data_IF_082830136526
#
_entry.id   IF_082830136526
#
_cell.length_a   1.000
_cell.length_b   1.000
_cell.length_c   1.000
_cell.angle_alpha   90.00
_cell.angle_beta   90.00
_cell.angle_gamma   90.00
#
_symmetry.space_group_name_H-M   'P 1'
#
loop_
_entity.id
_entity.type
_entity.pdbx_description
1 polymer ?
#
# COMPACT_ATOMS: atom_id res chain seq x y z
N UNK A 1 62.90 -11.87 -62.24
CA UNK A 1 61.50 -12.47 -62.28
C UNK A 1 60.85 -11.23 -62.47
N UNK A 2 60.11 -11.14 -63.79
CA UNK A 2 59.84 -9.97 -64.30
C UNK A 2 58.35 -10.06 -64.07
N UNK A 3 57.92 -8.66 -63.86
CA UNK A 3 56.42 -8.53 -63.01
C UNK A 3 55.43 -8.87 -64.21
N UNK A 4 55.20 -8.80 -65.43
CA UNK A 4 54.85 -9.24 -66.51
C UNK A 4 54.38 -10.67 -66.05
N UNK A 5 55.06 -11.62 -64.91
CA UNK A 5 54.41 -13.17 -64.78
C UNK A 5 53.23 -13.23 -63.94
N UNK A 6 53.17 -12.29 -63.20
CA UNK A 6 52.83 -12.28 -62.10
C UNK A 6 50.77 -11.72 -62.87
N UNK A 7 50.45 -10.72 -64.07
CA UNK A 7 49.68 -10.32 -64.12
C UNK A 7 48.69 -11.15 -65.14
N UNK A 8 49.02 -11.98 -65.75
CA UNK A 8 48.74 -13.45 -66.08
C UNK A 8 48.55 -14.74 -65.37
N UNK A 9 49.25 -14.30 -64.22
CA UNK A 9 48.55 -15.42 -63.07
C UNK A 9 47.33 -15.65 -62.54
N UNK A 10 46.94 -14.49 -62.64
CA UNK A 10 45.33 -14.09 -62.13
C UNK A 10 44.37 -13.95 -62.46
N UNK A 11 44.63 -14.66 -64.02
CA UNK A 11 43.38 -15.26 -64.81
C UNK A 11 43.10 -16.76 -64.41
N UNK A 12 42.41 -17.16 -63.24
CA UNK A 12 42.32 -18.17 -62.12
C UNK A 12 41.62 -18.85 -63.73
N UNK A 13 42.19 -19.83 -64.45
CA UNK A 13 41.28 -20.71 -65.27
C UNK A 13 40.79 -22.01 -64.43
N UNK A 14 39.70 -22.12 -64.58
CA UNK A 14 38.66 -23.35 -64.12
C UNK A 14 39.22 -24.67 -64.41
N UNK A 15 40.01 -24.93 -65.68
CA UNK A 15 40.20 -26.03 -65.99
C UNK A 15 42.05 -26.18 -65.45
N UNK A 16 43.02 -25.15 -65.37
CA UNK A 16 44.14 -25.36 -64.58
C UNK A 16 43.99 -25.53 -63.23
N UNK A 17 42.85 -25.60 -62.55
CA UNK A 17 42.12 -25.36 -61.24
C UNK A 17 41.86 -27.33 -60.94
N UNK A 18 41.45 -27.59 -61.98
CA UNK A 18 40.74 -28.73 -61.96
C UNK A 18 42.12 -30.08 -62.31
N UNK A 19 43.04 -29.71 -63.03
CA UNK A 19 44.12 -30.53 -63.09
C UNK A 19 44.82 -30.29 -62.51
N UNK A 20 45.01 -29.35 -61.41
CA UNK A 20 45.72 -29.83 -59.86
C UNK A 20 44.71 -30.65 -59.18
N UNK A 21 43.62 -30.30 -59.35
CA UNK A 21 42.85 -30.95 -57.78
C UNK A 21 42.83 -32.34 -58.03
N UNK A 22 42.56 -32.69 -59.56
CA UNK A 22 42.86 -34.16 -59.82
C UNK A 22 43.95 -34.77 -60.05
N UNK A 23 44.99 -34.32 -60.46
CA UNK A 23 46.24 -34.41 -59.72
C UNK A 23 46.56 -35.19 -58.34
N UNK A 24 46.01 -34.01 -57.50
CA UNK A 24 46.45 -34.37 -56.07
C UNK A 24 44.93 -35.07 -55.17
N UNK A 25 44.31 -35.79 -56.38
CA UNK A 25 42.61 -36.58 -55.35
C UNK A 25 43.68 -37.52 -54.91
N UNK A 26 44.13 -38.01 -54.90
CA UNK A 26 45.00 -39.58 -53.61
C UNK A 26 45.63 -38.58 -52.76
N UNK A 27 46.45 -37.47 -52.60
CA UNK A 27 46.36 -36.69 -51.47
C UNK A 27 45.05 -36.08 -50.84
N UNK A 28 44.23 -35.79 -51.42
CA UNK A 28 43.09 -35.22 -50.78
C UNK A 28 42.56 -36.37 -50.10
N UNK A 29 42.00 -37.44 -50.58
CA UNK A 29 41.66 -39.24 -50.26
C UNK A 29 42.80 -39.48 -49.12
N UNK A 30 43.82 -39.19 -48.49
CA UNK A 30 44.75 -40.15 -48.38
C UNK A 30 44.68 -38.61 -46.55
N UNK A 31 44.12 -37.43 -46.77
CA UNK A 31 44.16 -36.76 -45.96
C UNK A 31 42.86 -36.76 -45.18
N UNK A 32 41.85 -37.03 -45.80
CA UNK A 32 40.19 -37.05 -45.34
C UNK A 32 40.14 -38.51 -44.94
N UNK A 33 41.37 -39.62 -44.97
CA UNK A 33 41.25 -40.51 -44.24
C UNK A 33 41.66 -40.32 -43.11
N UNK A 34 43.00 -39.59 -43.17
CA UNK A 34 44.22 -39.33 -41.50
C UNK A 34 42.92 -37.98 -40.63
N UNK A 35 41.93 -37.34 -41.42
CA UNK A 35 41.67 -36.35 -40.83
C UNK A 35 39.78 -37.34 -39.99
N UNK A 36 39.75 -38.23 -40.59
CA UNK A 36 38.69 -39.30 -39.98
C UNK A 36 39.22 -39.71 -38.98
N UNK A 37 40.77 -40.52 -38.74
CA UNK A 37 41.27 -41.42 -38.06
C UNK A 37 41.12 -40.66 -36.93
N UNK A 38 41.96 -38.82 -36.38
CA UNK A 38 41.92 -37.90 -36.00
C UNK A 38 40.86 -37.69 -35.48
N UNK A 39 39.51 -37.51 -36.08
CA UNK A 39 38.17 -37.42 -35.88
C UNK A 39 37.78 -38.77 -34.72
N UNK A 40 37.53 -39.85 -35.10
CA UNK A 40 37.84 -40.67 -34.36
C UNK A 40 38.26 -40.77 -33.26
N UNK A 41 39.82 -40.49 -33.44
CA UNK A 41 40.73 -41.05 -31.92
C UNK A 41 40.38 -39.97 -31.35
N UNK A 42 40.02 -38.46 -31.74
CA UNK A 42 39.42 -37.50 -30.43
C UNK A 42 38.20 -38.03 -29.95
N UNK A 43 37.11 -38.80 -30.58
CA UNK A 43 35.86 -38.92 -30.38
C UNK A 43 36.27 -40.02 -28.93
N UNK A 44 37.19 -41.29 -29.34
CA UNK A 44 37.41 -42.18 -28.54
C UNK A 44 38.06 -41.42 -27.00
N UNK A 45 39.12 -40.49 -27.19
CA UNK A 45 39.98 -39.98 -25.80
C UNK A 45 39.44 -38.67 -25.50
N UNK A 46 38.27 -38.12 -25.71
CA UNK A 46 38.07 -37.03 -25.19
C UNK A 46 37.39 -37.21 -23.82
N UNK A 47 37.27 -36.64 -22.88
CA UNK A 47 36.29 -36.83 -21.85
C UNK A 47 34.91 -37.01 -22.12
N UNK A 48 34.48 -37.95 -21.60
CA UNK A 48 32.80 -38.56 -22.08
C UNK A 48 31.96 -37.49 -21.09
N UNK A 49 31.09 -36.58 -21.70
CA UNK A 49 30.21 -36.48 -20.81
C UNK A 49 28.75 -36.47 -20.41
N UNK A 50 27.73 -36.82 -19.77
CA UNK A 50 26.45 -36.71 -19.73
C UNK A 50 25.99 -35.92 -19.08
N UNK A 51 24.98 -35.51 -19.98
CA UNK A 51 24.10 -34.50 -19.60
C UNK A 51 22.56 -34.35 -18.79
N UNK A 52 21.86 -34.44 -18.38
CA UNK A 52 21.05 -34.30 -17.23
C UNK A 52 19.99 -33.66 -17.25
N UNK A 53 18.49 -33.94 -17.49
CA UNK A 53 18.01 -32.42 -17.86
C UNK A 53 17.07 -32.79 -16.65
N UNK A 54 16.32 -31.24 -16.13
CA UNK A 54 15.49 -31.35 -14.98
C UNK A 54 14.37 -30.28 -14.93
N UNK A 55 13.45 -31.11 -15.12
CA UNK A 55 12.03 -29.11 -15.46
C UNK A 55 11.27 -29.00 -13.95
N UNK A 56 11.61 -27.59 -13.91
CA UNK A 56 10.79 -27.06 -13.03
C UNK A 56 9.88 -26.10 -13.41
N UNK A 57 8.76 -26.37 -12.83
CA UNK A 57 7.81 -24.75 -13.33
C UNK A 57 7.87 -24.38 -11.94
N UNK A 58 8.05 -22.89 -12.48
CA UNK A 58 8.11 -21.63 -11.63
C UNK A 58 6.96 -20.91 -11.60
N UNK A 59 5.88 -21.07 -11.17
CA UNK A 59 4.60 -20.79 -10.89
C UNK A 59 4.39 -19.02 -10.82
N UNK A 60 3.90 -18.51 -11.39
CA UNK A 60 3.61 -16.97 -11.64
C UNK A 60 2.57 -16.49 -10.16
N UNK A 61 2.50 -17.59 -9.45
CA UNK A 61 1.35 -17.10 -8.32
C UNK A 61 2.59 -16.12 -7.57
N UNK A 62 2.65 -14.75 -7.78
CA UNK A 62 2.74 -14.12 -6.58
C UNK A 62 1.57 -13.38 -6.02
N UNK A 63 1.80 -13.64 -4.91
CA UNK A 63 0.68 -13.45 -3.77
C UNK A 63 0.60 -11.94 -4.34
N UNK A 64 -0.24 -11.94 -5.33
CA UNK A 64 -1.45 -11.00 -5.51
C UNK A 64 -2.68 -10.15 -4.12
N UNK A 65 -1.59 -9.63 -3.32
CA UNK A 65 -1.57 -9.29 -2.21
C UNK A 65 -2.93 -7.81 -2.68
N UNK A 66 -2.78 -7.35 -3.65
CA UNK A 66 -3.71 -5.66 -3.73
C UNK A 66 -3.86 -6.14 -5.25
N UNK A 67 -5.50 -6.39 -5.53
CA UNK A 67 -6.04 -6.33 -6.60
C UNK A 67 -5.71 -4.35 -6.83
N UNK A 68 -4.96 -3.92 -7.88
CA UNK A 68 -4.74 -2.88 -7.95
C UNK A 68 -5.50 -2.46 -9.52
N UNK A 69 -6.38 -2.54 -9.12
CA UNK A 69 -8.00 -2.34 -10.80
C UNK A 69 -6.59 -0.37 -11.82
N UNK A 70 -5.96 -0.23 -11.18
CA UNK A 70 -5.40 1.27 -11.39
C UNK A 70 -4.38 0.33 -12.73
N UNK A 71 -3.87 -0.48 -13.08
CA UNK A 71 -2.95 -1.04 -13.89
C UNK A 71 -3.64 -1.73 -15.07
N UNK A 72 -3.58 -1.40 -16.66
CA UNK A 72 -3.95 -2.53 -17.44
C UNK A 72 -3.15 -3.32 -17.62
N UNK A 73 -3.93 -4.90 -17.54
CA UNK A 73 -4.14 -6.13 -17.41
C UNK A 73 -2.34 -6.75 -18.00
N UNK A 74 -1.76 -6.01 -19.11
CA UNK A 74 -1.00 -6.42 -20.21
C UNK A 74 0.48 -6.09 -19.24
N UNK A 75 0.39 -4.78 -18.45
CA UNK A 75 1.48 -4.69 -18.13
C UNK A 75 1.73 -6.00 -16.68
N UNK A 76 1.15 -6.42 -16.43
CA UNK A 76 0.55 -7.61 -15.18
C UNK A 76 1.60 -8.88 -16.12
N UNK A 77 1.66 -9.02 -17.17
CA UNK A 77 1.80 -10.73 -17.41
C UNK A 77 2.96 -10.35 -17.65
N UNK A 78 3.68 -9.35 -18.36
CA UNK A 78 5.23 -8.50 -18.71
C UNK A 78 5.97 -8.93 -17.40
N UNK A 79 5.27 -8.45 -15.65
CA UNK A 79 6.01 -8.42 -14.79
C UNK A 79 6.28 -9.74 -14.44
N UNK A 80 4.99 -10.77 -14.53
CA UNK A 80 5.21 -12.23 -14.26
C UNK A 80 6.40 -12.84 -15.16
N UNK A 81 6.69 -12.57 -16.24
CA UNK A 81 7.68 -13.30 -17.28
C UNK A 81 8.98 -12.92 -16.55
N UNK A 82 9.29 -11.42 -16.54
CA UNK A 82 10.61 -10.94 -15.29
C UNK A 82 10.68 -11.55 -14.42
N UNK A 83 9.73 -11.97 -13.58
CA UNK A 83 9.57 -12.28 -12.11
C UNK A 83 9.86 -14.00 -12.49
N UNK A 84 9.41 -14.98 -13.48
CA UNK A 84 10.50 -16.00 -13.70
C UNK A 84 11.73 -16.10 -14.53
N UNK A 85 11.96 -15.09 -15.19
CA UNK A 85 13.50 -14.72 -15.72
C UNK A 85 14.45 -14.68 -14.40
N UNK A 86 13.99 -13.70 -13.10
CA UNK A 86 14.46 -13.61 -12.64
C UNK A 86 14.90 -14.77 -11.58
N UNK A 87 13.76 -15.88 -11.38
CA UNK A 87 13.54 -17.00 -10.16
C UNK A 87 14.70 -17.96 -11.08
N UNK A 88 14.76 -17.78 -12.35
CA UNK A 88 15.50 -18.29 -13.43
C UNK A 88 17.59 -18.17 -13.23
N UNK A 89 17.68 -17.02 -12.88
CA UNK A 89 18.94 -16.70 -13.25
C UNK A 89 19.19 -16.83 -11.41
N UNK A 90 18.22 -17.18 -10.51
CA UNK A 90 18.74 -17.63 -8.99
C UNK A 90 19.36 -19.21 -8.94
N UNK A 91 18.22 -19.89 -10.07
CA UNK A 91 19.33 -21.14 -9.90
C UNK A 91 20.41 -21.56 -10.15
N UNK A 92 21.00 -20.52 -11.24
CA UNK A 92 22.52 -20.58 -11.45
C UNK A 92 23.17 -19.72 -11.24
N UNK A 93 22.38 -19.05 -9.69
CA UNK A 93 22.74 -18.05 -9.29
C UNK A 93 24.70 -18.45 -8.39
N UNK A 94 25.79 -18.06 -8.36
CA UNK A 94 26.59 -18.20 -7.28
C UNK A 94 26.73 -18.89 -6.06
N UNK A 95 25.49 -18.12 -5.20
CA UNK A 95 25.03 -18.73 -4.11
C UNK A 95 24.89 -19.99 -3.84
N UNK A 96 23.95 -20.22 -4.86
CA UNK A 96 23.15 -21.85 -4.97
C UNK A 96 24.28 -22.67 -5.36
N UNK A 97 24.96 -22.41 -6.61
CA UNK A 97 26.39 -23.10 -6.76
C UNK A 97 27.17 -23.09 -6.13
N UNK A 98 27.63 -22.16 -5.69
CA UNK A 98 28.95 -22.27 -4.13
C UNK A 98 28.13 -23.56 -2.84
N UNK A 99 26.75 -23.49 -2.69
CA UNK A 99 26.24 -24.00 -1.62
C UNK A 99 26.27 -25.88 -2.34
N UNK A 100 26.05 -26.28 -3.27
CA UNK A 100 26.16 -27.13 -4.30
C UNK A 100 27.53 -27.58 -4.12
N UNK A 101 28.55 -26.82 -4.57
CA UNK A 101 30.07 -27.35 -4.25
C UNK A 101 30.40 -27.55 -2.73
N UNK A 102 29.85 -26.90 -1.78
CA UNK A 102 29.77 -27.17 -0.48
C UNK A 102 29.66 -28.79 0.63
N UNK A 103 27.97 -28.86 -0.21
CA UNK A 103 26.88 -29.85 -0.16
C UNK A 103 27.88 -30.98 -0.60
N UNK A 104 28.25 -31.26 -1.91
CA UNK A 104 28.78 -32.51 -2.46
C UNK A 104 30.20 -32.56 -2.58
N UNK A 105 31.05 -31.71 -1.87
CA UNK A 105 32.44 -31.45 -1.84
C UNK A 105 33.45 -31.55 -2.99
N UNK A 106 32.65 -30.72 -3.93
CA UNK A 106 33.34 -31.02 -5.12
C UNK A 106 34.62 -30.24 -5.41
N UNK A 107 35.25 -29.60 -4.38
CA UNK A 107 36.25 -29.17 -4.43
C UNK A 107 37.13 -30.30 -3.99
N UNK A 108 36.68 -31.33 -3.73
CA UNK A 108 37.91 -32.51 -3.54
C UNK A 108 37.66 -33.60 -4.37
N UNK A 109 36.86 -33.45 -5.69
CA UNK A 109 36.38 -33.92 -6.67
C UNK A 109 37.52 -33.93 -7.84
N UNK A 110 38.06 -34.78 -8.71
CA UNK A 110 39.10 -34.09 -9.57
C UNK A 110 38.24 -34.18 -10.70
N UNK A 111 37.41 -33.91 -10.89
CA UNK A 111 36.65 -33.42 -11.99
C UNK A 111 36.45 -32.24 -11.96
N UNK A 112 36.21 -31.50 -11.08
CA UNK A 112 35.73 -29.74 -10.72
C UNK A 112 37.30 -29.60 -10.21
N UNK A 113 37.95 -30.29 -9.34
CA UNK A 113 39.63 -29.55 -8.71
C UNK A 113 40.44 -30.35 -9.17
N UNK A 114 41.64 -30.00 -10.04
CA UNK A 114 42.37 -30.79 -10.35
C UNK A 114 43.49 -30.05 -9.46
N UNK A 115 44.19 -30.09 -8.18
CA UNK A 115 45.17 -29.92 -7.55
C UNK A 115 46.70 -30.06 -8.16
N UNK A 116 46.77 -31.00 -9.41
CA UNK A 116 47.89 -31.27 -10.63
C UNK A 116 48.45 -30.30 -11.32
N UNK A 117 47.39 -29.62 -11.75
CA UNK A 117 46.96 -28.97 -13.13
C UNK A 117 46.86 -27.36 -12.54
N UNK A 118 46.57 -27.41 -11.11
CA UNK A 118 46.40 -26.45 -10.48
C UNK A 118 47.57 -25.76 -10.31
N UNK A 119 48.47 -26.28 -9.79
CA UNK A 119 50.52 -26.44 -9.80
C UNK A 119 51.20 -25.47 -10.75
N UNK A 120 49.94 -25.14 -12.03
CA UNK A 120 51.33 -25.01 -13.41
C UNK A 120 50.71 -23.84 -13.52
N UNK A 121 49.79 -22.82 -12.87
CA UNK A 121 49.44 -21.30 -12.94
C UNK A 121 50.71 -20.60 -12.76
N UNK A 122 50.55 -19.47 -13.69
CA UNK A 122 52.33 -18.40 -14.13
C UNK A 122 51.92 -17.24 -13.01
N UNK A 123 50.89 -16.99 -12.12
CA UNK A 123 50.74 -16.61 -11.11
C UNK A 123 50.91 -16.68 -10.03
N UNK A 124 51.54 -16.54 -8.84
CA UNK A 124 51.71 -17.07 -7.54
C UNK A 124 51.06 -17.20 -6.25
N UNK A 125 49.50 -17.15 -6.42
CA UNK A 125 48.48 -17.51 -5.91
C UNK A 125 47.71 -18.68 -6.28
N UNK A 126 47.68 -19.39 -5.27
CA UNK A 126 47.06 -20.47 -4.78
C UNK A 126 45.47 -20.40 -5.09
N UNK A 127 45.52 -21.24 -6.18
CA UNK A 127 43.53 -21.01 -6.41
C UNK A 127 43.14 -21.40 -5.14
N UNK A 128 41.98 -20.89 -5.37
CA UNK A 128 40.98 -21.06 -3.70
C UNK A 128 40.78 -22.43 -4.75
N UNK A 129 40.29 -23.80 -4.03
CA UNK A 129 40.04 -25.15 -4.61
C UNK A 129 38.20 -25.16 -4.92
N UNK A 130 37.56 -24.18 -3.80
CA UNK A 130 36.28 -23.95 -4.03
C UNK A 130 35.76 -22.95 -4.74
N UNK A 131 36.68 -21.69 -5.00
CA UNK A 131 36.37 -21.26 -6.06
C UNK A 131 36.67 -21.14 -7.83
N UNK A 132 37.59 -22.49 -7.82
CA UNK A 132 38.29 -23.26 -9.15
C UNK A 132 37.06 -23.90 -9.23
N UNK A 133 36.49 -24.97 -8.17
CA UNK A 133 34.91 -25.93 -8.25
C UNK A 133 34.14 -24.96 -8.58
N UNK A 134 33.64 -24.24 -8.27
CA UNK A 134 32.25 -23.05 -8.68
C UNK A 134 32.89 -22.80 -10.25
N UNK A 135 33.38 -22.10 -10.79
CA UNK A 135 33.96 -21.41 -12.13
C UNK A 135 34.03 -22.83 -12.80
N UNK A 136 34.32 -24.34 -12.71
CA UNK A 136 34.16 -25.47 -13.55
C UNK A 136 32.50 -25.99 -13.56
N UNK A 137 31.95 -25.97 -12.28
CA UNK A 137 30.66 -26.27 -11.80
C UNK A 137 29.68 -25.42 -13.15
N UNK A 138 29.80 -24.25 -12.51
CA UNK A 138 29.13 -22.63 -13.59
C UNK A 138 29.37 -23.22 -14.94
N UNK A 139 30.33 -23.72 -15.72
CA UNK A 139 30.34 -23.92 -17.07
C UNK A 139 29.48 -25.46 -17.04
N UNK A 140 29.36 -26.33 -16.68
CA UNK A 140 28.61 -27.67 -16.89
C UNK A 140 27.52 -27.55 -16.76
N UNK A 141 26.34 -26.47 -16.11
CA UNK A 141 25.21 -25.64 -15.53
C UNK A 141 24.63 -24.90 -16.41
N UNK A 142 23.46 -25.19 -17.06
CA UNK A 142 23.11 -24.12 -18.13
C UNK A 142 21.32 -24.42 -17.63
N UNK A 143 20.59 -23.22 -17.85
CA UNK A 143 19.28 -23.37 -17.35
C UNK A 143 18.85 -22.51 -18.76
N UNK A 144 17.61 -23.09 -19.36
CA UNK A 144 16.71 -22.51 -20.27
C UNK A 144 15.50 -22.40 -20.22
N UNK A 145 14.91 -21.10 -20.10
CA UNK A 145 13.90 -21.13 -19.68
C UNK A 145 12.78 -21.25 -20.90
N UNK A 146 11.62 -21.38 -21.11
CA UNK A 146 10.67 -21.23 -22.63
C UNK A 146 10.08 -19.98 -22.23
N UNK A 147 9.78 -19.63 -23.50
CA UNK A 147 9.81 -18.19 -24.15
C UNK A 147 8.01 -18.26 -23.60
N UNK A 148 7.17 -19.09 -23.77
CA UNK A 148 5.95 -19.38 -23.79
C UNK A 148 5.13 -20.33 -22.80
N UNK A 149 5.89 -20.59 -21.73
CA UNK A 149 5.34 -21.83 -20.89
C UNK A 149 6.18 -21.08 -19.17
N UNK A 150 5.63 -21.51 -18.10
CA UNK A 150 6.60 -21.42 -16.98
C UNK A 150 7.37 -22.31 -16.47
N UNK A 151 7.99 -23.16 -17.75
CA UNK A 151 9.00 -24.07 -17.48
C UNK A 151 10.60 -24.06 -17.52
N UNK A 152 11.20 -24.47 -16.73
CA UNK A 152 12.84 -23.56 -16.40
C UNK A 152 13.32 -25.51 -16.76
N UNK A 153 13.95 -25.99 -18.08
CA UNK A 153 14.66 -27.00 -17.59
C UNK A 153 16.18 -26.67 -17.55
N UNK A 154 16.39 -27.24 -15.91
CA UNK A 154 17.71 -27.08 -15.96
C UNK A 154 18.80 -28.32 -16.02
N UNK A 155 19.93 -27.77 -17.43
CA UNK A 155 20.90 -29.04 -17.60
C UNK A 155 22.32 -28.87 -17.28
N UNK A 156 22.17 -29.95 -16.54
CA UNK A 156 24.01 -30.28 -15.51
C UNK A 156 24.63 -31.43 -16.53
N UNK A 157 25.97 -30.93 -16.34
CA UNK A 157 26.97 -32.24 -17.31
C UNK A 157 27.99 -32.41 -16.17
N UNK A 158 28.16 -34.11 -16.15
CA UNK A 158 28.87 -34.90 -15.49
C UNK A 158 29.61 -35.70 -16.01
N UNK A 159 30.89 -36.28 -15.79
CA UNK A 159 32.14 -37.50 -16.11
C UNK A 159 31.09 -38.73 -16.17
N UNK A 160 30.11 -38.79 -14.99
CA UNK A 160 29.29 -40.19 -14.97
C UNK A 160 27.69 -39.83 -14.68
N UNK A 161 26.59 -40.31 -15.19
CA UNK A 161 25.19 -39.87 -15.54
C UNK A 161 24.55 -40.25 -13.85
N UNK A 162 25.31 -40.50 -12.58
CA UNK A 162 24.91 -40.58 -11.77
C UNK A 162 25.04 -39.33 -10.63
N UNK A 163 26.79 -38.98 -10.72
CA UNK A 163 26.75 -37.99 -10.24
C UNK A 163 25.98 -36.23 -11.00
N UNK A 164 25.82 -36.93 -12.35
CA UNK A 164 25.07 -35.72 -12.74
C UNK A 164 23.38 -35.60 -12.37
N UNK A 165 22.87 -36.90 -11.89
CA UNK A 165 21.76 -36.52 -11.54
C UNK A 165 21.84 -36.15 -9.84
N UNK A 166 23.05 -36.60 -9.06
CA UNK A 166 22.72 -36.23 -7.95
C UNK A 166 23.65 -34.41 -7.77
N UNK A 167 24.24 -34.21 -8.84
CA UNK A 167 24.62 -32.90 -8.58
C UNK A 167 23.19 -31.93 -9.48
N UNK A 168 22.17 -32.06 -9.95
CA UNK A 168 21.08 -31.58 -10.58
C UNK A 168 20.01 -31.56 -9.40
N UNK A 169 20.25 -32.85 -8.59
CA UNK A 169 18.91 -32.92 -7.47
C UNK A 169 19.47 -31.76 -6.22
N UNK A 170 20.84 -31.48 -5.98
CA UNK A 170 20.96 -31.08 -5.09
C UNK A 170 21.40 -29.24 -5.42
N UNK A 171 21.63 -29.45 -6.86
CA UNK A 171 21.17 -27.88 -7.41
C UNK A 171 19.41 -27.29 -7.14
N UNK A 172 18.50 -28.18 -7.53
CA UNK A 172 17.03 -28.08 -7.34
C UNK A 172 16.72 -27.86 -5.65
N UNK A 173 17.55 -28.65 -4.91
CA UNK A 173 17.67 -28.64 -3.31
C UNK A 173 17.50 -27.00 -2.55
N UNK A 174 19.05 -27.18 -3.43
CA UNK A 174 18.90 -25.29 -2.72
C UNK A 174 18.61 -24.43 -3.02
N UNK A 175 18.49 -24.43 -4.62
CA UNK A 175 17.42 -23.45 -4.89
C UNK A 175 16.21 -23.30 -4.56
N UNK A 176 15.08 -24.11 -4.11
CA UNK A 176 14.06 -24.00 -3.09
C UNK A 176 14.73 -23.25 -2.19
N UNK A 177 15.60 -24.03 -1.10
CA UNK A 177 15.27 -23.44 -0.34
C UNK A 177 16.59 -21.77 -0.15
N UNK A 178 17.38 -21.22 -0.85
CA UNK A 178 17.80 -20.36 -1.21
C UNK A 178 16.21 -19.04 -1.40
N UNK A 179 15.52 -19.81 -2.78
CA UNK A 179 14.23 -18.92 -3.19
C UNK A 179 13.21 -18.67 -1.52
N UNK A 180 13.04 -19.95 -0.67
CA UNK A 180 12.02 -19.83 0.37
C UNK A 180 12.47 -18.71 1.20
N UNK A 181 14.55 -18.99 1.70
CA UNK A 181 15.02 -17.84 2.44
C UNK A 181 14.98 -16.53 1.38
N UNK A 182 15.22 -16.01 0.82
CA UNK A 182 14.75 -14.56 -0.41
C UNK A 182 13.29 -14.28 -0.32
N UNK A 183 12.32 -15.26 0.02
CA UNK A 183 11.46 -14.46 -0.20
C UNK A 183 10.84 -14.38 1.46
N UNK A 184 11.04 -15.41 2.31
CA UNK A 184 10.94 -15.39 3.95
C UNK A 184 11.33 -13.28 4.09
N UNK A 185 13.21 -13.76 3.55
CA UNK A 185 13.80 -12.21 4.37
C UNK A 185 13.01 -10.86 3.57
N UNK A 186 12.52 -11.09 1.94
CA UNK A 186 12.06 -9.52 1.83
C UNK A 186 10.32 -9.48 2.36
N UNK A 187 9.83 -10.85 2.65
CA UNK A 187 8.63 -10.54 3.51
C UNK A 187 8.92 -9.82 5.21
N UNK A 188 10.02 -10.10 5.71
CA UNK A 188 10.27 -9.81 6.89
C UNK A 188 10.30 -8.18 6.87
N UNK A 189 11.36 -7.67 5.83
CA UNK A 189 11.91 -6.33 5.58
C UNK A 189 10.08 -5.76 5.25
N UNK A 190 9.84 -6.04 4.33
CA UNK A 190 8.25 -5.79 4.16
C UNK A 190 7.54 -5.75 5.69
N UNK A 191 7.00 -6.33 6.30
CA UNK A 191 6.45 -6.63 7.42
C UNK A 191 7.46 -5.43 8.06
N UNK A 192 8.50 -5.54 8.49
CA UNK A 192 9.46 -4.05 9.55
C UNK A 192 8.66 -2.87 8.96
N UNK A 193 9.04 -2.59 7.76
CA UNK A 193 8.47 -1.46 7.15
C UNK A 193 7.37 -1.47 6.89
N UNK A 194 5.85 -1.85 7.29
CA UNK A 194 4.56 -1.86 7.82
C UNK A 194 4.91 -1.35 9.04
N UNK A 195 4.92 -2.15 9.68
CA UNK A 195 4.83 -1.66 11.50
C UNK A 195 5.62 -0.42 11.93
N UNK A 196 6.46 -0.31 11.57
CA UNK A 196 6.85 1.39 11.53
C UNK A 196 6.02 2.39 11.25
N UNK A 197 5.35 1.82 9.70
CA UNK A 197 4.35 2.71 9.62
C UNK A 197 3.12 2.65 10.38
N UNK A 198 2.58 1.75 10.64
CA UNK A 198 1.60 1.76 11.72
C UNK A 198 1.82 1.85 12.91
N UNK A 199 3.51 2.38 13.38
CA UNK A 199 3.40 3.01 14.79
C UNK A 199 3.56 4.39 14.60
N UNK A 200 3.94 4.94 13.59
CA UNK A 200 3.90 5.94 13.09
C UNK A 200 2.49 6.81 12.92
N UNK A 201 1.56 6.65 12.05
CA UNK A 201 0.51 6.45 12.02
C UNK A 201 -0.57 6.46 13.49
N UNK A 202 -0.23 5.10 14.25
CA UNK A 202 -0.48 5.33 15.72
C UNK A 202 -0.50 6.32 16.38
N UNK A 203 0.62 6.92 16.30
CA UNK A 203 1.23 8.34 17.05
C UNK A 203 0.72 9.65 16.34
N UNK A 204 0.27 9.95 14.82
CA UNK A 204 -0.11 10.67 14.60
C UNK A 204 -1.56 10.53 15.02
N UNK A 205 -2.23 9.50 14.90
CA UNK A 205 -4.20 9.26 15.41
C UNK A 205 -4.21 9.97 16.68
N UNK A 206 -2.96 9.52 17.61
CA UNK A 206 -2.85 10.05 19.16
C UNK A 206 -2.49 11.47 19.00
N UNK A 207 -1.74 11.93 18.65
CA UNK A 207 -1.94 13.46 18.55
C UNK A 207 -2.62 14.40 18.12
N UNK A 208 -3.76 13.41 17.39
CA UNK A 208 -4.68 14.59 16.30
C UNK A 208 -6.17 14.56 17.24
N UNK A 209 -6.17 13.91 17.93
CA UNK A 209 -6.65 13.02 19.37
C UNK A 209 -6.80 13.84 20.36
N UNK A 210 -5.40 13.80 20.71
CA UNK A 210 -4.51 14.66 22.09
C UNK A 210 -5.10 16.46 21.84
N UNK A 211 -5.16 16.95 20.21
CA UNK A 211 -5.44 17.80 19.75
C UNK A 211 -7.17 18.27 19.85
N UNK A 212 -7.77 17.49 19.54
CA UNK A 212 -9.26 17.96 19.58
C UNK A 212 -9.42 17.74 21.20
N UNK A 213 -8.98 17.10 22.18
CA UNK A 213 -9.18 17.18 23.75
C UNK A 213 -8.61 18.26 24.13
N UNK A 214 -7.52 18.74 23.90
CA UNK A 214 -7.25 20.01 24.69
C UNK A 214 -7.77 21.21 24.00
N UNK A 215 -8.02 21.21 22.28
CA UNK A 215 -9.01 22.40 22.12
C UNK A 215 -10.61 22.79 23.21
N UNK A 216 -10.66 21.40 23.01
CA UNK A 216 -12.38 21.14 23.60
C UNK A 216 -12.09 21.92 25.19
N UNK A 217 -11.22 21.70 25.87
CA UNK A 217 -10.76 22.09 26.99
C UNK A 217 -10.30 23.30 27.19
N UNK A 218 -9.39 23.78 26.55
CA UNK A 218 -8.98 25.37 26.33
C UNK A 218 -10.37 26.33 26.24
N UNK A 219 -11.25 25.79 25.17
CA UNK A 219 -11.97 26.73 24.81
C UNK A 219 -13.37 26.36 25.75
N UNK A 220 -13.52 25.52 26.69
CA UNK A 220 -14.88 25.01 27.76
C UNK A 220 -15.45 24.37 26.48
N UNK A 221 -15.52 23.80 25.60
CA UNK A 221 -16.28 23.18 24.81
C UNK A 221 -17.13 21.61 25.72
N UNK A 222 -17.54 21.87 26.93
CA UNK A 222 -18.08 20.40 27.47
C UNK A 222 -19.16 20.46 26.63
N UNK A 223 -19.44 19.32 26.36
CA UNK A 223 -20.83 18.58 25.60
C UNK A 223 -21.39 17.84 26.62
N UNK A 224 -22.81 17.68 27.01
CA UNK A 224 -23.60 16.81 27.88
C UNK A 224 -24.77 16.44 26.84
N UNK A 225 -24.25 14.69 26.71
CA UNK A 225 -25.57 14.28 25.57
C UNK A 225 -25.33 14.09 24.13
N UNK A 226 -24.17 14.59 23.81
CA UNK A 226 -24.12 15.47 22.42
C UNK A 226 -24.07 17.13 22.09
N UNK A 227 -24.55 17.85 23.18
CA UNK A 227 -25.04 19.18 22.89
C UNK A 227 -24.04 19.85 23.97
N UNK A 228 -23.71 20.97 23.58
CA UNK A 228 -23.20 21.85 24.55
C UNK A 228 -23.76 22.60 25.37
N UNK A 229 -22.91 22.67 26.50
CA UNK A 229 -23.31 22.40 28.12
C UNK A 229 -24.14 24.15 28.48
N UNK A 230 -23.78 25.35 27.27
CA UNK A 230 -24.20 26.57 27.03
C UNK A 230 -25.76 26.89 26.29
N UNK A 231 -25.89 25.31 25.43
CA UNK A 231 -26.92 25.85 24.46
C UNK A 231 -28.05 25.12 25.33
N UNK A 232 -27.88 23.75 26.46
CA UNK A 232 -28.47 23.33 27.27
C UNK A 232 -28.93 24.88 28.58
N UNK A 233 -28.26 25.16 28.95
CA UNK A 233 -28.59 26.18 29.82
C UNK A 233 -29.27 27.44 29.04
N UNK A 234 -29.24 27.86 27.97
CA UNK A 234 -29.96 28.46 27.38
C UNK A 234 -31.57 28.42 26.96
N UNK A 235 -31.80 27.27 26.59
CA UNK A 235 -32.77 26.45 26.64
C UNK A 235 -33.10 26.86 28.35
N UNK A 236 -32.65 26.24 29.21
CA UNK A 236 -33.67 26.35 30.44
C UNK A 236 -33.61 27.80 30.55
N UNK A 237 -32.59 28.70 30.46
CA UNK A 237 -32.93 29.90 30.97
C UNK A 237 -34.36 30.70 30.29
N UNK A 238 -34.17 30.32 28.90
CA UNK A 238 -35.79 30.42 28.14
C UNK A 238 -36.54 30.49 28.37
N UNK A 239 -37.21 29.01 28.77
CA UNK A 239 -37.90 28.52 30.12
C UNK A 239 -37.98 29.40 31.25
N UNK A 240 -36.94 29.79 31.85
CA UNK A 240 -37.10 30.80 33.04
C UNK A 240 -37.61 31.72 32.96
N UNK A 241 -37.35 32.85 31.47
CA UNK A 241 -37.73 33.69 31.01
C UNK A 241 -39.15 33.90 30.82
N UNK A 242 -39.92 32.94 30.08
CA UNK A 242 -40.97 32.55 29.63
C UNK A 242 -42.07 32.55 31.13
N UNK A 243 -41.79 31.76 31.93
CA UNK A 243 -42.25 31.83 32.94
C UNK A 243 -42.28 32.99 34.14
N UNK A 244 -41.31 33.97 34.17
CA UNK A 244 -41.28 35.15 34.95
C UNK A 244 -41.60 36.17 33.92
N UNK A 245 -41.78 36.77 32.59
CA UNK A 245 -42.67 37.26 31.82
C UNK A 245 -44.07 36.94 32.04
N UNK A 246 -44.65 35.84 32.38
CA UNK A 246 -45.98 35.50 32.81
C UNK A 246 -46.50 35.91 34.08
N UNK A 247 -45.11 35.53 35.09
CA UNK A 247 -44.98 36.22 36.07
C UNK A 247 -45.79 37.89 36.07
N UNK A 248 -44.75 38.46 35.58
CA UNK A 248 -44.67 40.16 35.64
C UNK A 248 -46.30 40.82 35.08
N UNK A 249 -46.63 40.06 34.18
CA UNK A 249 -48.02 40.25 33.21
C UNK A 249 -48.89 40.40 33.80
N UNK A 250 -49.20 38.75 34.70
CA UNK A 250 -49.82 38.69 36.23
C UNK A 250 -50.10 39.64 37.28
N UNK A 251 -48.82 40.17 37.61
CA UNK A 251 -48.92 41.03 38.48
C UNK A 251 -49.20 42.27 38.33
N UNK A 252 -48.91 42.90 36.61
CA UNK A 252 -49.22 44.09 36.00
C UNK A 252 -50.62 43.87 35.98
N UNK A 253 -51.30 43.00 35.82
CA UNK A 253 -52.46 42.93 35.39
C UNK A 253 -53.41 43.26 36.85
N UNK A 254 -52.92 42.92 37.93
CA UNK A 254 -53.59 42.70 39.65
C UNK A 254 -52.84 44.39 39.76
N UNK A 255 -52.53 45.13 39.58
CA UNK A 255 -51.94 45.92 40.10
C UNK A 255 -52.44 47.34 39.29
N UNK A 256 -52.72 46.81 38.18
CA UNK A 256 -53.68 47.66 36.59
C UNK A 256 -54.97 47.73 37.26
N UNK A 257 -55.61 46.58 37.32
CA UNK A 257 -57.46 46.25 38.19
C UNK A 257 -56.99 46.78 39.36
N UNK A 258 -56.39 46.78 40.33
CA UNK A 258 -56.58 47.94 41.92
C UNK A 258 -56.82 49.00 41.20
N UNK A 259 -55.64 49.92 40.17
CA UNK A 259 -55.64 50.98 40.26
C UNK A 259 -56.86 51.59 39.47
N UNK A 260 -57.60 50.82 38.19
CA UNK A 260 -59.12 50.95 37.90
C UNK A 260 -60.02 51.15 38.68
N UNK A 261 -60.11 50.09 39.22
CA UNK A 261 -61.44 49.90 40.39
C UNK A 261 -61.41 51.48 41.67
N UNK A 262 -59.81 51.44 41.74
CA UNK A 262 -59.77 52.48 43.04
C UNK A 262 -60.35 52.30 44.57
N UNK A 263 -60.71 53.09 45.29
CA UNK A 263 -61.24 52.74 46.59
C UNK A 263 -62.52 52.16 46.73
N UNK A 264 -63.52 52.40 46.32
CA UNK A 264 -65.11 51.90 45.74
C UNK A 264 -64.91 51.60 44.40
N UNK A 265 -64.13 51.06 43.70
CA UNK A 265 -64.87 50.43 42.64
C UNK A 265 -65.32 48.69 42.77
N UNK A 266 -66.15 48.39 42.08
CA UNK A 266 -66.55 47.07 42.35
C UNK A 266 -66.17 46.05 41.65
N UNK A 267 -64.89 46.02 41.01
CA UNK A 267 -63.96 44.70 40.26
C UNK A 267 -63.10 43.59 41.64
N UNK A 268 -63.69 42.90 41.64
CA UNK A 268 -63.38 41.93 42.65
C UNK A 268 -62.37 40.62 41.93
N UNK A 269 -60.85 41.43 41.55
CA UNK A 269 -59.81 40.58 41.27
C UNK A 269 -59.28 39.84 41.86
N UNK A 270 -58.58 39.05 41.27
CA UNK A 270 -57.96 37.71 42.44
C UNK A 270 -57.01 38.07 43.18
N UNK A 271 -56.30 39.35 42.98
CA UNK A 271 -55.92 40.31 44.36
C UNK A 271 -56.40 41.11 45.07
N UNK A 272 -57.88 41.13 45.05
CA UNK A 272 -58.41 42.06 46.61
C UNK A 272 -58.24 40.94 47.53
N UNK A 273 -57.63 41.77 48.85
CA UNK A 273 -57.91 41.42 50.15
C UNK A 273 -59.42 41.27 50.75
N UNK A 274 -59.38 39.87 51.61
CA UNK A 274 -60.71 40.10 52.21
C UNK A 274 -61.14 41.28 53.40
N UNK A 275 -60.34 41.96 53.81
CA UNK A 275 -60.55 43.07 54.25
C UNK A 275 -61.22 43.89 53.52
N UNK A 276 -59.93 44.13 52.18
CA UNK A 276 -61.04 45.25 51.58
C UNK A 276 -62.64 45.01 50.59
N UNK A 277 -62.70 43.72 50.71
CA UNK A 277 -63.79 43.31 50.43
C UNK A 277 -64.82 43.57 51.65
N UNK A 278 -64.75 42.97 52.66
CA UNK A 278 -65.72 43.43 53.63
C UNK A 278 -65.55 44.74 53.96
N UNK A 279 -64.36 45.54 54.36
CA UNK A 279 -64.68 47.13 54.46
C UNK A 279 -66.01 47.65 53.34
N UNK A 280 -65.92 47.60 52.13
CA UNK A 280 -66.29 48.09 50.98
C UNK A 280 -67.92 47.42 51.41
N UNK A 281 -68.10 46.04 51.77
CA UNK A 281 -69.53 45.70 51.81
C UNK A 281 -70.40 46.85 52.83
N UNK A 282 -69.09 46.82 54.16
CA UNK A 282 -69.89 47.65 54.95
C UNK A 282 -70.27 49.04 55.46
N UNK A 283 -69.01 49.60 53.99
CA UNK A 283 -69.24 50.78 53.80
C UNK A 283 -70.58 51.17 52.68
N UNK A 284 -70.59 50.36 51.70
CA UNK A 284 -71.86 50.59 51.35
C UNK A 284 -73.22 50.78 52.15
N UNK A 285 -73.21 49.12 53.08
CA UNK A 285 -74.44 49.10 53.65
C UNK A 285 -74.95 50.21 54.82
N UNK A 286 -73.78 51.09 55.42
CA UNK A 286 -73.70 52.35 55.94
C UNK A 286 -74.10 53.32 55.04
N UNK A 287 -74.25 53.60 53.70
CA UNK A 287 -74.06 54.39 52.75
C UNK A 287 -76.03 54.46 52.35
N UNK A 288 -76.37 52.95 52.06
CA UNK A 288 -77.58 52.70 51.91
C UNK A 288 -78.74 52.90 53.25
N UNK A 289 -77.51 52.84 54.00
CA UNK A 289 -78.78 53.57 55.25
C UNK A 289 -78.75 54.89 55.46
N UNK A 290 -77.76 55.33 55.57
CA UNK A 290 -77.74 57.19 55.61
C UNK A 290 -78.46 57.36 54.39
N UNK A 291 -78.77 56.70 52.92
CA UNK A 291 -79.32 57.09 51.80
C UNK A 291 -81.03 56.77 52.19
N UNK A 292 -81.55 56.07 52.81
CA UNK A 292 -82.44 55.59 53.38
C UNK A 292 -83.40 56.47 54.29
N UNK A 293 -82.48 56.88 55.60
CA UNK A 293 -83.02 57.69 56.67
C UNK A 293 -83.09 59.44 56.49
N UNK A 294 -82.51 59.46 55.28
CA UNK A 294 -82.45 61.18 55.37
C UNK A 294 -83.18 61.55 54.52
N UNK A 295 -84.45 60.18 53.33
CA UNK A 295 -85.49 60.62 53.23
C UNK A 295 -86.29 60.94 54.53
N UNK A 296 -86.26 60.45 55.49
CA UNK A 296 -87.62 60.68 56.91
C UNK A 296 -86.98 61.61 57.78
N UNK A 297 -85.92 61.76 57.80
CA UNK A 297 -84.90 62.71 58.94
C UNK A 297 -84.06 63.69 58.50
N UNK A 298 -83.99 64.86 58.88
CA UNK A 298 -82.91 65.77 58.21
C UNK A 298 -82.03 65.72 58.69
N UNK A 299 -81.05 66.63 58.21
CA UNK A 299 -79.57 66.12 58.21
C UNK A 299 -78.62 66.15 59.54
N UNK A 300 -80.09 67.03 60.76
CA UNK A 300 -78.45 67.15 61.65
C UNK A 300 -79.33 66.45 62.84
N UNK A 301 -80.39 65.04 62.36
CA UNK A 301 -80.72 64.29 63.14
C UNK A 301 -79.48 63.27 63.97
N UNK A 302 -79.96 63.21 65.40
CA UNK A 302 -78.83 62.24 65.69
C UNK A 302 -77.98 60.91 65.22
N UNK A 303 -79.55 60.27 64.69
CA UNK A 303 -79.00 58.74 64.03
C UNK A 303 -78.23 59.10 62.65
N UNK A 304 -78.91 60.54 62.08
CA UNK A 304 -77.96 60.66 60.89
C UNK A 304 -76.24 61.05 60.85
N UNK A 305 -76.27 61.24 61.90
CA UNK A 305 -74.84 62.25 62.22
C UNK A 305 -74.14 61.07 63.22
N UNK A 306 -75.13 60.01 63.44
CA UNK A 306 -73.89 58.23 63.77
C UNK A 306 -73.50 57.36 62.78
N UNK A 307 -74.41 57.76 61.87
CA UNK A 307 -74.23 56.93 60.58
C UNK A 307 -72.99 57.48 60.02
N UNK A 308 -73.14 58.35 59.94
CA UNK A 308 -72.36 59.42 58.83
C UNK A 308 -70.64 59.24 59.91
N UNK A 309 -70.79 59.33 60.97
CA UNK A 309 -68.85 59.04 61.52
C UNK A 309 -68.79 57.64 61.93
N UNK A 310 -70.00 56.32 61.44
CA UNK A 310 -69.23 55.17 61.71
C UNK A 310 -68.78 55.44 59.67
N UNK A 311 -69.61 55.69 58.79
CA UNK A 311 -69.29 55.82 57.43
C UNK A 311 -67.73 56.10 57.31
N UNK A 312 -67.70 57.38 57.92
CA UNK A 312 -66.14 57.62 57.34
C UNK A 312 -64.90 56.98 58.91
N UNK A 313 -65.23 56.94 59.17
CA UNK A 313 -64.18 55.77 59.92
C UNK A 313 -64.23 54.57 58.86
N UNK A 314 -65.15 53.85 58.61
CA UNK A 314 -65.05 52.75 57.75
C UNK A 314 -64.36 53.11 56.16
N UNK A 315 -64.78 54.87 55.64
CA UNK A 315 -63.99 55.11 54.51
C UNK A 315 -62.66 55.15 54.51
N UNK A 316 -62.39 55.98 56.25
CA UNK A 316 -61.05 56.32 56.28
C UNK A 316 -59.99 54.64 56.42
N UNK A 317 -60.56 53.79 57.23
CA UNK A 317 -60.16 52.12 57.22
C UNK A 317 -60.12 51.93 55.37
N UNK A 318 -61.07 52.17 54.83
CA UNK A 318 -60.98 51.58 53.14
C UNK A 318 -60.15 52.07 52.62
N UNK A 319 -59.40 53.30 52.81
CA UNK A 319 -58.93 53.85 51.85
C UNK A 319 -57.50 53.44 52.87
N UNK A 320 -56.78 53.80 54.23
CA UNK A 320 -55.91 52.70 54.41
C UNK A 320 -55.42 51.41 53.96
N UNK A 321 -56.50 50.52 54.03
CA UNK A 321 -56.55 49.28 53.30
C UNK A 321 -56.25 48.72 51.79
N UNK A 322 -56.73 49.88 51.31
CA UNK A 322 -56.77 49.98 49.60
C UNK A 322 -55.32 50.68 49.59
N UNK A 323 -54.25 51.21 49.87
CA UNK A 323 -52.92 51.91 49.92
C UNK A 323 -52.90 50.96 50.04
N UNK A 324 -52.42 49.96 51.38
CA UNK A 324 -51.86 48.84 51.84
C UNK A 324 -51.39 47.78 50.57
N UNK A 325 -52.96 47.53 49.78
CA UNK A 325 -52.64 46.28 49.13
C UNK A 325 -52.13 46.79 47.89
N UNK A 326 -52.50 48.17 47.33
CA UNK A 326 -51.86 48.80 46.24
C UNK A 326 -50.76 48.44 46.05
N UNK A 327 -49.52 49.04 47.50
CA UNK A 327 -48.61 49.00 48.02
C UNK A 327 -47.64 47.79 47.26
N UNK A 328 -48.44 46.34 48.44
CA UNK A 328 -48.23 45.35 48.03
C UNK A 328 -48.03 45.05 46.34
N UNK A 329 -49.36 45.47 45.81
CA UNK A 329 -49.24 44.71 44.66
C UNK A 329 -48.32 45.66 43.46
N UNK A 330 -48.00 47.00 44.14
CA UNK A 330 -46.54 47.78 43.37
C UNK A 330 -45.48 46.94 43.42
N UNK A 331 -45.23 46.45 44.70
CA UNK A 331 -43.57 45.37 45.10
C UNK A 331 -44.11 44.27 44.63
N UNK A 332 -44.94 43.48 44.50
CA UNK A 332 -44.64 42.12 43.49
C UNK A 332 -44.39 42.64 42.44
N UNK A 333 -45.18 43.67 41.79
CA UNK A 333 -44.52 44.00 40.07
C UNK A 333 -43.39 44.45 39.85
N UNK A 334 -42.81 45.28 40.80
CA UNK A 334 -41.27 45.64 40.39
C UNK A 334 -40.16 44.56 41.24
N UNK A 335 -40.88 43.34 42.13
CA UNK A 335 -39.83 42.29 42.29
C UNK A 335 -39.96 41.13 40.59
N UNK A 336 -41.06 41.08 40.72
CA UNK A 336 -41.50 40.31 38.97
C UNK A 336 -40.79 41.23 37.96
N UNK A 337 -40.31 42.59 37.90
CA UNK A 337 -39.38 42.78 37.10
C UNK A 337 -38.63 43.03 36.96
N UNK A 338 -37.93 43.13 38.37
CA UNK A 338 -36.37 43.04 38.53
C UNK A 338 -36.05 41.32 38.45
N UNK A 339 -36.58 40.58 38.68
CA UNK A 339 -36.27 39.40 38.36
C UNK A 339 -36.28 39.10 36.35
N UNK A 340 -37.34 39.50 36.30
CA UNK A 340 -36.92 39.00 34.57
C UNK A 340 -35.88 40.32 33.88
N UNK A 341 -35.70 41.53 34.19
CA UNK A 341 -34.82 41.85 33.93
C UNK A 341 -33.27 41.11 34.39
N UNK A 342 -33.17 40.35 35.15
CA UNK A 342 -31.99 39.74 35.56
C UNK A 342 -31.38 38.78 34.89
N UNK A 343 -32.96 38.04 34.36
CA UNK A 343 -32.92 36.60 33.39
C UNK A 343 -32.76 37.29 32.26
N UNK A 344 -33.01 38.29 31.66
CA UNK A 344 -32.24 39.06 30.51
C UNK A 344 -31.34 39.06 30.43
N UNK A 345 -30.40 39.98 31.55
CA UNK A 345 -29.02 40.24 31.48
C UNK A 345 -28.47 38.72 31.22
N UNK A 346 -28.84 38.05 32.26
CA UNK A 346 -28.15 36.34 32.07
C UNK A 346 -28.25 36.12 30.63
N UNK A 347 -29.15 36.03 29.93
CA UNK A 347 -29.35 35.66 28.75
C UNK A 347 -28.43 36.47 27.43
N UNK A 348 -28.80 37.63 27.72
CA UNK A 348 -27.80 38.44 26.52
C UNK A 348 -26.23 38.04 26.39
N UNK A 349 -25.83 37.68 28.42
CA UNK A 349 -24.21 37.66 28.75
C UNK A 349 -24.03 36.11 28.00
N UNK A 350 -24.89 35.03 28.04
CA UNK A 350 -24.64 33.81 27.58
C UNK A 350 -24.97 34.02 25.93
N UNK A 351 -25.93 34.61 25.29
CA UNK A 351 -25.70 34.65 23.83
C UNK A 351 -24.60 35.24 23.55
N UNK A 352 -23.72 36.10 24.02
CA UNK A 352 -22.45 36.60 23.85
C UNK A 352 -21.41 35.33 23.67
N UNK A 353 -21.78 35.04 24.84
CA UNK A 353 -20.55 33.22 24.76
C UNK A 353 -20.99 32.21 24.07
N UNK A 354 -21.94 31.96 23.75
CA UNK A 354 -22.74 30.99 22.34
C UNK A 354 -22.15 31.60 21.29
N UNK A 355 -22.23 32.65 20.64
CA UNK A 355 -21.11 33.18 19.43
C UNK A 355 -19.31 32.25 19.36
N UNK A 356 -19.24 33.09 20.72
CA UNK A 356 -17.85 32.66 20.25
C UNK A 356 -17.58 31.17 20.48
N UNK A 357 -18.52 30.23 21.22
CA UNK A 357 -18.29 28.81 21.42
C UNK A 357 -19.05 28.46 19.58
N UNK A 358 -19.85 28.79 18.91
CA UNK A 358 -20.21 28.54 17.74
C UNK A 358 -19.01 28.59 16.76
N UNK A 359 -17.76 29.49 17.06
CA UNK A 359 -16.79 29.56 16.49
C UNK A 359 -15.45 28.52 16.56
N UNK A 360 -15.84 28.43 17.77
CA UNK A 360 -14.58 27.38 18.11
C UNK A 360 -15.31 26.18 17.88
N UNK A 361 -16.50 26.13 17.64
CA UNK A 361 -16.90 24.33 17.15
C UNK A 361 -17.00 24.17 15.65
N UNK A 362 -16.98 25.35 15.15
CA UNK A 362 -16.44 25.01 13.40
C UNK A 362 -14.76 24.60 13.93
N UNK A 363 -13.87 25.24 14.33
CA UNK A 363 -12.68 24.88 14.13
C UNK A 363 -12.11 22.93 15.15
N UNK A 364 -13.23 23.12 16.04
CA UNK A 364 -13.38 21.76 16.59
C UNK A 364 -13.42 20.77 15.90
N UNK A 365 -14.74 20.90 14.83
CA UNK A 365 -15.15 20.16 14.02
C UNK A 365 -14.57 19.95 13.02
N UNK A 366 -13.23 20.56 12.68
CA UNK A 366 -11.66 20.73 11.59
C UNK A 366 -11.13 19.79 11.90
N UNK A 367 -10.71 19.77 13.17
CA UNK A 367 -10.19 19.19 14.38
C UNK A 367 -10.16 17.30 14.40
N UNK A 368 -11.79 17.03 14.36
CA UNK A 368 -12.31 16.19 14.70
C UNK A 368 -12.39 15.62 13.50
N UNK A 369 -12.32 16.03 11.70
CA UNK A 369 -12.44 15.59 11.03
C UNK A 369 -10.91 14.96 10.09
N UNK A 370 -9.62 16.03 11.04
CA UNK A 370 -8.77 15.58 10.39
C UNK A 370 -7.96 13.89 11.57
N UNK A 371 -8.35 14.20 12.73
CA UNK A 371 -8.23 13.12 13.85
C UNK A 371 -8.90 12.01 12.91
N UNK A 372 -10.20 12.14 12.52
CA UNK A 372 -10.73 10.93 11.93
C UNK A 372 -10.28 10.08 10.56
N UNK A 373 -10.31 11.40 9.74
CA UNK A 373 -9.41 11.03 8.51
C UNK A 373 -8.07 10.30 8.46
N UNK A 374 -6.99 10.24 9.81
CA UNK A 374 -5.49 9.81 10.59
C UNK A 374 -6.40 8.21 11.20
N UNK A 375 -7.02 8.57 11.00
CA UNK A 375 -8.12 7.17 12.22
C UNK A 375 -8.40 6.14 11.16
N UNK A 376 -9.03 6.42 10.39
CA UNK A 376 -9.59 5.59 9.10
C UNK A 376 -8.16 5.35 8.66
N UNK A 377 -7.35 6.10 7.82
CA UNK A 377 -5.95 5.26 7.06
C UNK A 377 -5.61 4.49 7.94
N UNK A 378 -5.00 4.61 9.41
CA UNK A 378 -4.50 3.71 10.00
C UNK A 378 -5.35 2.64 9.87
N UNK A 379 -6.65 2.44 10.52
CA UNK A 379 -7.16 1.52 10.66
C UNK A 379 -7.39 0.44 9.21
N UNK A 380 -7.39 1.11 7.96
CA UNK A 380 -6.98 0.86 6.79
C UNK A 380 -6.20 0.15 6.47
N UNK A 381 -4.95 0.64 6.91
CA UNK A 381 -3.51 0.08 7.25
C UNK A 381 -3.38 -1.08 8.03
N UNK A 382 -4.00 -1.27 9.52
CA UNK A 382 -4.10 -2.45 9.98
C UNK A 382 -4.49 -3.63 9.14
N UNK A 383 -5.99 -3.42 9.16
CA UNK A 383 -6.96 -4.31 8.11
C UNK A 383 -5.96 -5.06 7.20
N UNK A 384 -5.57 -4.18 6.51
CA UNK A 384 -4.37 -4.48 5.59
C UNK A 384 -2.87 -5.09 6.06
N UNK A 385 -2.69 -5.06 6.89
CA UNK A 385 -1.36 -6.14 7.48
C UNK A 385 -1.80 -7.36 8.03
N UNK A 386 -2.91 -6.96 8.81
CA UNK A 386 -3.73 -8.59 9.12
C UNK A 386 -4.15 -9.24 8.19
N UNK A 387 -4.29 -8.88 7.37
CA UNK A 387 -4.78 -9.58 5.59
C UNK A 387 -3.49 -10.20 5.00
N UNK A 388 -2.03 -9.31 5.12
CA UNK A 388 -0.93 -9.79 4.54
C UNK A 388 -0.38 -11.26 5.47
N UNK A 389 -0.67 -10.92 6.80
CA UNK A 389 -0.28 -11.52 7.66
C UNK A 389 -0.67 -13.03 8.22
N UNK A 390 -2.09 -12.57 7.29
CA UNK A 390 -2.64 -14.44 7.74
C UNK A 390 -2.58 -15.47 6.47
N UNK A 391 -2.29 -14.43 5.27
CA UNK A 391 -2.16 -15.08 4.04
C UNK A 391 -0.65 -16.13 4.10
N UNK A 392 0.34 -15.23 4.75
CA UNK A 392 1.62 -15.92 4.92
C UNK A 392 2.17 -17.10 5.90
N UNK A 393 0.75 -17.53 6.24
CA UNK A 393 0.78 -18.95 6.98
C UNK A 393 -0.13 -19.93 5.49
N UNK A 394 -0.21 -19.82 4.56
CA UNK A 394 -0.36 -19.95 3.49
C UNK A 394 0.64 -20.76 2.70
N UNK A 395 1.44 -21.70 3.21
CA UNK A 395 2.77 -22.00 2.20
C UNK A 395 2.67 -21.88 0.93
N UNK A 396 3.49 -21.02 0.55
CA UNK A 396 3.93 -20.10 -1.11
C UNK A 396 4.97 -20.43 -1.85
N UNK A 397 5.27 -21.63 -1.35
CA UNK A 397 6.74 -22.35 -2.01
C UNK A 397 6.65 -22.39 -3.98
N UNK A 398 6.32 -21.15 -4.91
CA UNK A 398 5.70 -21.07 -5.87
C UNK A 398 6.96 -22.27 -6.89
N UNK A 399 7.51 -22.93 -6.60
CA UNK A 399 8.22 -24.26 -7.51
C UNK A 399 8.29 -25.43 -7.15
N UNK A 400 7.92 -26.05 -8.44
CA UNK A 400 7.45 -27.45 -8.32
C UNK A 400 8.23 -28.34 -9.26
N UNK A 401 8.68 -29.46 -8.72
CA UNK A 401 9.61 -30.23 -9.61
C UNK A 401 8.26 -31.16 -10.71
N UNK A 402 8.50 -30.54 -11.98
CA UNK A 402 7.77 -31.57 -12.44
C UNK A 402 8.10 -33.02 -13.33
N UNK A 403 9.72 -32.76 -13.82
CA UNK A 403 10.14 -33.87 -14.20
C UNK A 403 11.69 -33.97 -13.31
N UNK A 404 12.35 -34.92 -13.04
CA UNK A 404 13.38 -35.41 -12.27
C UNK A 404 14.60 -35.80 -13.51
N UNK A 405 15.59 -35.62 -12.87
CA UNK A 405 16.83 -35.79 -13.54
C UNK A 405 16.67 -37.26 -13.92
N UNK A 406 16.43 -37.86 -15.16
CA UNK A 406 16.46 -38.96 -15.74
C UNK A 406 17.95 -38.95 -16.55
N UNK A 407 18.76 -40.48 -16.49
CA UNK A 407 19.92 -41.03 -17.16
C UNK A 407 19.88 -40.59 -18.48
N UNK A 408 20.73 -40.06 -19.40
CA UNK A 408 20.94 -39.97 -20.67
C UNK A 408 20.68 -41.46 -21.50
N UNK A 409 20.32 -41.44 -22.43
CA UNK A 409 20.91 -42.93 -23.47
C UNK A 409 21.79 -43.03 -23.77
N UNK A 410 22.62 -41.75 -23.86
CA UNK A 410 23.92 -42.02 -24.52
C UNK A 410 24.76 -41.05 -23.87
N UNK A 411 26.11 -41.09 -24.25
CA UNK A 411 27.17 -39.51 -24.15
C UNK A 411 26.40 -38.36 -24.98
N UNK A 412 25.97 -37.05 -24.15
CA UNK A 412 26.26 -35.87 -24.68
C UNK A 412 26.79 -35.24 -25.18
N UNK A 413 28.63 -35.79 -24.86
CA UNK A 413 29.59 -34.90 -25.84
C UNK A 413 30.70 -36.16 -25.36
N UNK A 414 31.62 -36.37 -26.51
CA UNK A 414 31.53 -35.53 -28.16
C UNK A 414 30.50 -36.29 -28.56
N UNK A 415 29.77 -35.68 -29.89
CA UNK A 415 29.25 -36.48 -31.21
C UNK A 415 28.99 -37.67 -30.75
N UNK A 416 28.27 -38.56 -31.77
CA UNK A 416 28.36 -39.74 -31.92
C UNK A 416 29.72 -39.88 -32.95
N UNK A 417 30.45 -41.09 -32.72
CA UNK A 417 31.60 -41.16 -33.66
C UNK A 417 31.77 -40.88 -34.94
N UNK A 418 30.72 -41.41 -35.40
CA UNK A 418 30.26 -41.24 -36.74
C UNK A 418 30.61 -40.34 -37.31
N UNK A 419 29.81 -38.92 -36.62
CA UNK A 419 30.06 -37.15 -36.59
C UNK A 419 31.43 -36.76 -36.72
N UNK A 420 32.12 -37.41 -35.94
CA UNK A 420 33.26 -36.58 -35.93
C UNK A 420 34.40 -37.34 -36.51
N UNK A 421 34.02 -38.67 -36.64
CA UNK A 421 35.16 -38.89 -38.42
C UNK A 421 34.29 -38.64 -39.54
N UNK A 422 33.22 -38.14 -39.27
CA UNK A 422 32.50 -37.07 -40.85
C UNK A 422 33.44 -35.66 -40.73
N UNK A 423 33.20 -35.15 -39.84
CA UNK A 423 34.03 -33.71 -39.49
C UNK A 423 35.73 -33.75 -39.22
N UNK A 424 36.01 -34.60 -39.31
CA UNK A 424 37.52 -34.73 -39.38
C UNK A 424 37.73 -35.06 -40.91
N UNK A 425 36.99 -36.20 -41.54
CA UNK A 425 37.30 -36.19 -42.83
C UNK A 425 37.13 -34.95 -43.84
N UNK A 426 36.08 -34.21 -43.71
CA UNK A 426 35.87 -33.01 -44.30
C UNK A 426 36.88 -31.85 -43.89
N UNK A 427 37.24 -31.48 -42.58
CA UNK A 427 38.12 -31.18 -42.56
C UNK A 427 39.83 -31.28 -43.62
N UNK A 428 40.00 -32.58 -42.87
CA UNK A 428 41.30 -33.25 -44.23
C UNK A 428 41.38 -33.69 -45.55
N UNK A 429 39.71 -33.27 -46.28
CA UNK A 429 39.50 -32.92 -47.47
C UNK A 429 39.83 -31.54 -47.39
N UNK A 430 39.64 -30.29 -46.92
CA UNK A 430 39.53 -29.13 -47.27
C UNK A 430 40.80 -28.63 -46.97
N UNK A 431 41.63 -29.47 -46.56
CA UNK A 431 43.13 -28.93 -46.07
C UNK A 431 44.15 -29.75 -47.32
N UNK A 432 43.43 -30.77 -47.69
CA UNK A 432 43.64 -31.43 -48.47
C UNK A 432 43.97 -30.66 -49.77
N UNK A 433 42.46 -30.21 -50.21
CA UNK A 433 42.67 -29.74 -51.27
C UNK A 433 43.72 -28.16 -51.45
N UNK A 434 43.49 -27.78 -50.49
CA UNK A 434 44.22 -26.47 -50.15
C UNK A 434 46.22 -26.74 -50.39
N UNK A 435 46.33 -28.39 -49.93
CA UNK A 435 47.66 -28.65 -50.14
C UNK A 435 47.87 -28.81 -51.11
N UNK A 436 46.89 -29.75 -52.48
CA UNK A 436 46.87 -30.16 -53.48
C UNK A 436 46.96 -28.68 -54.34
N UNK A 437 46.44 -27.52 -54.30
CA UNK A 437 46.45 -26.34 -55.11
C UNK A 437 47.61 -26.12 -54.85
N UNK A 438 48.02 -25.64 -53.65
CA UNK A 438 49.26 -25.05 -53.22
C UNK A 438 50.55 -26.14 -54.48
N UNK A 439 50.45 -27.36 -53.73
CA UNK A 439 51.90 -27.84 -54.33
C UNK A 439 51.60 -27.89 -55.88
N UNK A 440 50.31 -28.00 -56.57
CA UNK A 440 50.01 -27.82 -58.19
C UNK A 440 50.62 -26.47 -59.00
N UNK A 441 50.60 -25.41 -58.08
CA UNK A 441 51.15 -24.35 -58.22
C UNK A 441 52.94 -24.17 -57.59
N UNK A 442 53.05 -24.97 -56.98
CA UNK A 442 54.84 -24.99 -57.03
C UNK A 442 55.05 -25.75 -58.35
N UNK A 443 54.41 -27.00 -58.79
CA UNK A 443 54.99 -27.51 -59.74
C UNK A 443 54.54 -27.25 -60.92
N UNK A 444 53.65 -26.05 -61.15
CA UNK A 444 53.38 -25.77 -62.70
C UNK A 444 54.43 -24.53 -62.44
N UNK A 445 54.97 -23.52 -61.72
CA UNK A 445 56.53 -22.98 -61.39
C UNK A 445 57.36 -23.17 -61.72
N UNK A 446 57.78 -25.09 -61.61
CA UNK A 446 59.09 -25.18 -61.92
C UNK A 446 58.87 -25.27 -63.31
N UNK A 447 57.85 -26.10 -64.16
CA UNK A 447 58.25 -26.74 -65.42
C UNK A 447 58.00 -25.33 -66.61
N UNK A 448 58.82 -25.85 -67.88
CA UNK A 448 59.04 -24.19 -68.46
C UNK A 448 58.00 -24.15 -69.02
N UNK A 449 57.79 -23.08 -70.11
CA UNK A 449 56.70 -23.06 -70.55
C UNK A 449 56.27 -23.69 -71.91
N UNK A 450 55.59 -24.30 -72.09
CA UNK A 450 54.82 -24.86 -73.43
C UNK A 450 54.73 -23.73 -74.37
N UNK A 451 55.88 -23.64 -75.82
CA UNK A 451 55.36 -22.91 -77.39
C UNK A 451 54.02 -23.08 -77.49
N UNK A 452 53.33 -22.50 -77.88
CA UNK A 452 52.23 -22.74 -78.76
C UNK A 452 52.76 -22.36 -79.71
N UNK A 453 53.17 -23.81 -80.73
CA UNK A 453 53.39 -23.35 -82.59
C UNK A 453 52.11 -22.81 -82.87
N UNK A 454 52.39 -22.17 -83.73
CA UNK A 454 51.87 -21.32 -84.62
C UNK A 454 51.50 -22.21 -85.95
N UNK A 455 50.22 -22.27 -85.92
CA UNK A 455 50.11 -23.45 -87.33
C UNK A 455 49.01 -22.32 -88.32
N UNK A 456 49.44 -21.70 -89.39
CA UNK A 456 48.30 -20.76 -90.27
C UNK A 456 49.42 -20.52 -91.40
N UNK A 457 49.22 -21.70 -92.34
CA UNK A 457 49.70 -21.60 -93.46
C UNK A 457 50.60 -21.53 -94.38
N UNK A 458 50.51 -22.54 -95.75
CA UNK A 458 49.92 -22.66 -96.87
C UNK A 458 50.70 -23.75 -97.73
N UNK A 459 49.89 -24.87 -98.06
CA UNK A 459 50.06 -25.38 -99.59
C UNK A 459 48.42 -25.90 -99.53
#
# INVERSE_FOLDING_TARGET
MTLNKIGTFLELDFGRLFVWLRAGLALVCLLAIVGGIVGGAYALLSKQRYTVTTDILINPANLQVVPNDLYPQSAQVDGQLLSARSKERILTSGSVLSRVVDDLDLASDPEFFDADRSRTGTDGAKPDPKLTALKNLAERVSSIADEKSFVTTLMVSAETPAKAILISQDIVKTFQEELASAEASGASRAAAALDGRLGQLKSDVQAAEEKVEAYRRSHNLATSNGQLVSSQTMTQLNGQIVETQSRVIAAQASYDALLAAGANGTNSGPATSEALVALRATANGLRQQIDSQSMTFGPRHPSIVRLKTEYNTVSAQLSAEYARTLRLAKVNLDAAKTSSASLNAKMNDLKGNVFSDSDSEVALRELERDAASKTAIYESFLSRARQITEREQIDSTNVQVISTAVPPKGRSWPPRTVVMIGLGAIGGMILGMLLAITLGIVRDMRLPPNRPDVIASRA
#
